data_IF_968027048687
#
_entry.id   IF_968027048687
#
_cell.length_a   1.000
_cell.length_b   1.000
_cell.length_c   1.000
_cell.angle_alpha   90.00
_cell.angle_beta   90.00
_cell.angle_gamma   90.00
#
_symmetry.space_group_name_H-M   'P 1'
#
loop_
_entity.id
_entity.type
_entity.pdbx_description
1 polymer ?
#
# COMPACT_ATOMS: atom_id res chain seq x y z
N UNK A 1 2.32 3.73 -15.72
CA UNK A 1 1.98 2.64 -15.22
C UNK A 1 3.01 2.33 -13.94
N UNK A 2 3.26 1.59 -13.43
CA UNK A 2 4.24 0.91 -11.97
C UNK A 2 5.28 0.41 -13.06
N UNK A 3 6.55 0.44 -12.43
CA UNK A 3 7.39 -0.01 -13.58
C UNK A 3 7.80 -1.76 -12.58
N UNK A 4 8.10 -2.31 -12.74
CA UNK A 4 8.68 -3.78 -12.89
C UNK A 4 9.66 -4.04 -11.32
N UNK A 5 9.32 -4.56 -10.18
CA UNK A 5 10.71 -3.91 -9.19
C UNK A 5 10.39 -3.00 -8.45
N UNK A 6 9.65 -1.90 -9.09
CA UNK A 6 9.77 -0.62 -8.03
C UNK A 6 8.32 0.19 -7.63
N UNK A 7 7.33 -0.98 -7.91
CA UNK A 7 6.25 -1.00 -7.02
C UNK A 7 6.07 -0.68 -5.47
N UNK A 8 5.40 0.44 -5.02
CA UNK A 8 5.04 0.17 -3.35
C UNK A 8 4.24 0.64 -3.19
N UNK A 9 3.08 0.33 -1.99
CA UNK A 9 2.24 0.24 -1.18
C UNK A 9 2.47 0.77 0.29
N UNK A 10 1.95 1.95 0.49
CA UNK A 10 1.58 2.29 1.96
C UNK A 10 0.37 2.12 2.14
N UNK A 11 0.74 1.09 3.75
CA UNK A 11 0.10 0.23 4.73
C UNK A 11 0.23 0.92 5.88
N UNK A 12 -1.06 1.21 6.79
CA UNK A 12 -1.45 1.43 8.30
C UNK A 12 -0.34 0.26 9.19
N UNK A 13 0.03 0.77 10.49
CA UNK A 13 0.29 -0.42 11.09
C UNK A 13 -0.72 -0.90 11.52
N UNK A 14 -0.67 -2.35 12.29
CA UNK A 14 0.36 -2.57 12.35
C UNK A 14 0.31 -3.44 10.83
N UNK A 15 -0.49 -3.40 10.22
CA UNK A 15 -0.39 -4.43 8.80
C UNK A 15 0.91 -4.17 8.16
N UNK A 16 1.37 -3.06 7.91
CA UNK A 16 2.85 -2.84 7.04
C UNK A 16 3.86 -3.92 7.77
N UNK A 17 4.53 -3.57 8.87
CA UNK A 17 5.31 -4.80 9.58
C UNK A 17 5.10 -5.93 10.14
N UNK A 18 3.45 -6.24 10.61
CA UNK A 18 3.23 -7.73 10.09
C UNK A 18 3.38 -7.95 8.80
N UNK A 19 3.01 -7.94 7.38
CA UNK A 19 3.26 -8.18 6.35
C UNK A 19 4.75 -8.27 6.06
N UNK A 20 5.77 -7.57 6.22
CA UNK A 20 7.58 -7.57 5.84
C UNK A 20 8.00 -8.17 6.83
N UNK A 21 7.27 -9.05 8.05
CA UNK A 21 7.77 -9.90 9.22
C UNK A 21 7.55 -11.34 8.87
N UNK A 22 6.66 -11.40 8.00
CA UNK A 22 6.06 -12.50 7.09
C UNK A 22 5.10 -13.50 8.17
N UNK A 23 4.57 -12.40 9.01
CA UNK A 23 3.13 -12.98 10.33
C UNK A 23 2.26 -12.54 9.53
N UNK A 24 1.45 -11.95 8.59
CA UNK A 24 0.68 -11.24 8.02
C UNK A 24 1.19 -12.49 5.94
N UNK A 25 0.82 -13.07 5.62
CA UNK A 25 0.36 -13.45 4.71
C UNK A 25 -0.65 -13.18 3.08
N UNK A 26 -1.83 -12.57 3.76
CA UNK A 26 -3.03 -12.01 2.88
C UNK A 26 -2.73 -10.65 3.07
N UNK A 27 -2.63 -9.58 2.06
CA UNK A 27 -2.78 -7.92 1.61
C UNK A 27 -4.04 -8.28 1.38
N UNK A 28 -5.22 -7.62 2.19
CA UNK A 28 -6.47 -7.12 1.97
C UNK A 28 -7.19 -5.76 1.63
N UNK A 29 -7.78 -5.71 0.39
CA UNK A 29 -8.10 -4.03 -0.64
C UNK A 29 -9.48 -4.59 -0.75
N UNK A 30 -9.82 -3.56 -1.23
CA UNK A 30 -11.23 -3.52 -2.30
C UNK A 30 -11.25 -3.31 -3.60
N UNK A 31 -10.21 -3.52 -4.08
CA UNK A 31 -9.89 -3.33 -5.47
C UNK A 31 -8.86 -4.54 -5.84
N UNK A 32 -8.31 -5.76 -7.07
CA UNK A 32 -7.58 -6.44 -7.22
C UNK A 32 -6.94 -5.48 -7.37
N UNK A 33 -5.18 -6.57 -7.20
CA UNK A 33 -3.90 -6.65 -7.96
C UNK A 33 -3.58 -6.09 -9.00
N UNK A 34 -3.24 -4.78 -9.19
CA UNK A 34 -2.81 -4.47 -10.53
C UNK A 34 -1.39 -5.27 -11.29
N UNK A 35 -1.08 -5.70 -9.89
CA UNK A 35 0.62 -6.14 -9.92
C UNK A 35 0.81 -7.71 -9.55
N UNK A 36 1.56 -8.04 -10.46
CA UNK A 36 2.65 -9.13 -9.87
C UNK A 36 4.06 -8.89 -9.52
N UNK A 37 4.50 -10.12 -8.51
CA UNK A 37 5.82 -10.07 -8.34
C UNK A 37 6.43 -8.91 -7.20
N UNK A 38 7.41 -8.45 -6.91
CA UNK A 38 7.83 -7.96 -6.00
C UNK A 38 7.09 -6.32 -5.55
N UNK A 39 6.90 -6.37 -4.45
CA UNK A 39 6.14 -5.00 -3.75
C UNK A 39 6.63 -4.56 -2.40
N UNK A 40 6.98 -3.64 -2.75
CA UNK A 40 8.11 -2.62 -1.29
C UNK A 40 6.40 -2.58 -0.70
N UNK A 41 6.78 -1.89 0.98
CA UNK A 41 5.93 -2.05 1.42
C UNK A 41 6.39 -0.95 2.80
N UNK A 42 5.54 0.43 2.81
CA UNK A 42 6.18 1.45 3.46
C UNK A 42 5.19 1.63 4.55
N UNK A 43 5.40 1.98 5.64
CA UNK A 43 4.41 2.32 6.51
C UNK A 43 4.07 3.60 7.05
N UNK A 44 2.40 3.86 7.05
CA UNK A 44 2.35 4.72 6.44
C UNK A 44 2.21 5.76 8.02
N UNK A 45 1.75 7.38 8.29
CA UNK A 45 2.06 7.85 8.91
C UNK A 45 1.34 7.87 10.04
N UNK A 46 0.25 7.45 10.30
CA UNK A 46 -0.33 7.71 11.22
C UNK A 46 0.01 6.31 12.46
N UNK A 47 0.28 6.96 13.85
CA UNK A 47 0.70 6.02 14.96
C UNK A 47 -0.56 5.05 15.05
N UNK A 48 -0.22 3.86 15.41
CA UNK A 48 -1.01 2.45 15.27
C UNK A 48 -1.79 2.99 17.03
N UNK A 49 -2.99 2.60 17.13
CA UNK A 49 -3.73 2.70 18.85
C UNK A 49 -3.15 1.97 19.32
N UNK A 50 -2.32 1.75 20.76
CA UNK A 50 -2.12 0.33 21.80
C UNK A 50 -3.43 -1.28 21.37
N UNK A 51 -4.23 -0.80 21.05
CA UNK A 51 -5.52 -1.47 21.03
C UNK A 51 -5.89 -2.46 19.45
N UNK A 52 -5.33 -1.12 19.01
CA UNK A 52 -4.90 -1.71 17.28
C UNK A 52 -3.81 -2.69 17.39
N UNK A 53 -3.11 -2.85 17.66
CA UNK A 53 -1.84 -3.45 18.01
C UNK A 53 -2.24 -4.78 18.57
N UNK A 54 -2.74 -4.95 19.80
CA UNK A 54 -3.12 -5.61 20.51
C UNK A 54 -4.09 -6.26 20.21
N UNK A 55 -5.07 -6.22 19.36
CA UNK A 55 -6.39 -6.96 18.61
C UNK A 55 -5.95 -7.49 17.24
N UNK A 56 -4.62 -6.76 16.62
CA UNK A 56 -4.45 -7.61 15.27
C UNK A 56 -3.41 -8.61 16.09
N UNK A 57 -2.01 -8.78 17.32
CA UNK A 57 -1.99 -9.70 17.79
C UNK A 57 -2.50 -10.95 18.24
N UNK A 58 -3.57 -10.23 18.74
CA UNK A 58 -4.83 -11.59 19.14
C UNK A 58 -4.95 -12.06 17.83
N UNK A 59 -5.18 -11.75 17.23
CA UNK A 59 -6.03 -12.27 15.59
C UNK A 59 -5.18 -13.19 15.12
N UNK A 60 -3.49 -12.75 14.73
CA UNK A 60 -2.90 -13.78 14.93
C UNK A 60 -2.38 -15.02 15.40
N UNK A 61 -2.51 -14.50 16.98
CA UNK A 61 -2.05 -15.77 17.65
C UNK A 61 -3.17 -16.49 17.73
N UNK A 62 -4.53 -16.34 17.16
CA UNK A 62 -5.43 -17.23 17.45
C UNK A 62 -5.66 -17.93 15.76
N UNK A 63 -5.67 -17.39 14.82
CA UNK A 63 -5.05 -17.99 13.27
C UNK A 63 -4.53 -18.98 13.54
N UNK A 64 -3.03 -19.04 13.66
CA UNK A 64 -1.66 -19.58 13.79
C UNK A 64 -2.40 -20.89 14.33
N UNK A 65 -3.15 -20.18 15.71
CA UNK A 65 -3.11 -21.44 17.34
C UNK A 65 -4.27 -22.44 16.26
N UNK A 66 -4.88 -21.87 15.41
CA UNK A 66 -5.74 -22.88 14.76
C UNK A 66 -5.16 -24.52 13.84
N UNK A 67 -3.42 -23.81 13.26
CA UNK A 67 -3.02 -24.66 12.51
C UNK A 67 -1.82 -25.13 13.47
N UNK A 68 -1.77 -24.97 14.88
CA UNK A 68 -1.13 -25.65 15.73
C UNK A 68 0.42 -25.08 16.30
N UNK A 69 -0.09 -23.86 15.56
CA UNK A 69 1.46 -22.71 15.91
C UNK A 69 0.68 -22.05 16.79
N UNK A 70 1.97 -21.81 18.37
CA UNK A 70 1.36 -20.79 19.31
C UNK A 70 2.50 -19.76 19.65
N UNK A 71 3.55 -20.41 19.08
CA UNK A 71 5.16 -20.01 19.45
C UNK A 71 5.09 -18.60 18.44
N UNK A 72 4.53 -17.36 18.52
CA UNK A 72 5.16 -16.37 17.12
C UNK A 72 5.36 -14.53 18.02
N UNK A 73 6.65 -14.47 17.57
CA UNK A 73 7.43 -13.39 17.89
C UNK A 73 6.94 -12.31 16.85
N UNK A 74 5.90 -10.88 17.43
CA UNK A 74 5.78 -9.92 17.06
C UNK A 74 6.87 -8.84 17.21
N UNK A 75 6.91 -7.97 16.16
CA UNK A 75 7.51 -6.59 16.10
C UNK A 75 7.33 -6.26 17.53
N UNK A 76 9.03 -5.94 18.17
CA UNK A 76 8.72 -4.43 19.12
C UNK A 76 8.09 -3.62 19.05
N UNK A 77 8.58 -2.83 17.81
CA UNK A 77 8.48 -1.85 17.18
C UNK A 77 7.96 -1.58 15.93
N UNK A 78 6.75 -0.60 15.38
CA UNK A 78 5.74 -0.20 14.46
C UNK A 78 6.24 0.97 14.30
N UNK A 79 7.35 1.33 13.97
CA UNK A 79 7.44 2.44 13.14
C UNK A 79 6.84 3.12 11.86
N UNK A 80 6.60 4.74 11.52
CA UNK A 80 5.63 5.20 11.05
C UNK A 80 6.34 6.08 9.87
N UNK A 81 5.84 6.13 8.31
CA UNK A 81 6.60 7.53 8.06
C UNK A 81 8.26 6.55 6.83
N UNK A 82 7.89 5.30 7.13
CA UNK A 82 9.53 4.55 6.37
C UNK A 82 9.20 3.22 5.96
N UNK A 83 10.10 3.41 4.47
CA UNK A 83 9.70 1.91 3.47
C UNK A 83 10.28 0.87 4.89
N UNK A 84 10.25 -0.05 5.11
CA UNK A 84 9.73 -1.37 5.78
C UNK A 84 10.75 -2.26 5.11
N UNK A 85 10.86 -2.55 3.74
CA UNK A 85 10.80 -3.67 2.84
C UNK A 85 10.16 -4.24 1.89
N UNK A 86 10.35 -5.38 1.48
CA UNK A 86 9.05 -6.08 0.24
C UNK A 86 8.78 -7.36 0.86
N UNK A 87 7.69 -7.59 -0.17
CA UNK A 87 7.16 -9.27 -0.11
C UNK A 87 6.83 -9.30 -2.17
N UNK A 88 6.72 -10.27 -2.25
CA UNK A 88 6.59 -10.99 -3.21
C UNK A 88 4.77 -11.17 -3.41
N UNK A 89 4.00 -10.29 -4.56
CA UNK A 89 2.83 -10.65 -5.10
C UNK A 89 3.10 -12.04 -5.59
N UNK A 90 2.24 -12.60 -5.65
CA UNK A 90 2.12 -14.01 -6.84
C UNK A 90 0.68 -14.20 -6.99
N UNK A 91 -0.20 -13.63 -6.39
CA UNK A 91 -1.74 -14.01 -6.93
C UNK A 91 -2.52 -12.77 -6.24
N UNK A 92 -3.98 -13.03 -6.81
CA UNK A 92 -4.95 -11.96 -6.08
C UNK A 92 -6.47 -12.88 -5.80
N UNK A 93 -6.87 -13.89 -5.26
CA UNK A 93 -8.26 -13.98 -5.41
C UNK A 93 -9.10 -13.53 -4.70
N UNK A 94 -10.83 -13.41 -5.19
CA UNK A 94 -11.50 -13.09 -4.45
C UNK A 94 -11.85 -13.75 -2.88
N UNK A 95 -12.49 -13.01 -1.53
CA UNK A 95 -12.72 -14.02 -0.56
C UNK A 95 -13.28 -15.03 -0.68
N UNK A 96 -14.13 -15.26 -1.59
CA UNK A 96 -14.92 -16.57 -1.31
C UNK A 96 -13.97 -18.08 -1.87
N UNK A 97 -13.18 -17.73 -3.16
CA UNK A 97 -12.30 -18.47 -3.87
C UNK A 97 -11.02 -18.75 -2.73
N UNK A 98 -10.80 -17.92 -1.89
CA UNK A 98 -9.47 -18.11 -1.14
C UNK A 98 -10.39 -18.93 0.37
N UNK A 99 -11.58 -18.68 0.86
CA UNK A 99 -12.38 -19.55 2.00
C UNK A 99 -12.61 -20.63 1.28
N UNK A 100 -12.79 -21.09 0.03
CA UNK A 100 -12.90 -22.21 0.05
C UNK A 100 -11.65 -23.58 -1.15
N UNK A 101 -10.53 -22.70 -0.96
CA UNK A 101 -9.16 -23.09 -1.39
C UNK A 101 -8.61 -23.88 -0.55
N UNK A 102 -8.93 -25.56 -0.39
CA UNK A 102 -8.51 -26.03 0.47
C UNK A 102 -7.17 -26.72 0.38
N UNK A 103 -6.10 -26.12 -0.38
CA UNK A 103 -4.62 -26.62 -0.62
C UNK A 103 -4.50 -25.70 0.56
N UNK A 104 -5.09 -24.76 1.06
CA UNK A 104 -4.57 -23.42 2.30
C UNK A 104 -4.96 -23.93 3.19
N UNK A 105 -4.06 -23.84 4.08
CA UNK A 105 -4.48 -24.23 5.97
C UNK A 105 -5.38 -23.15 6.50
N UNK A 106 -5.70 -23.52 7.07
CA UNK A 106 -7.32 -22.66 8.06
C UNK A 106 -6.84 -21.35 8.46
N UNK A 107 -5.62 -21.21 9.13
CA UNK A 107 -5.20 -19.83 9.51
C UNK A 107 -5.12 -19.02 8.75
N UNK A 108 -4.43 -19.40 7.44
CA UNK A 108 -4.03 -18.12 5.99
C UNK A 108 -5.54 -18.00 5.35
N UNK A 109 -6.74 -19.31 5.42
CA UNK A 109 -7.86 -18.54 4.93
C UNK A 109 -8.67 -17.93 6.05
N UNK A 110 -8.64 -17.83 7.10
CA UNK A 110 -8.98 -17.18 7.90
C UNK A 110 -8.13 -15.17 7.80
N UNK A 111 -7.33 -15.31 7.27
CA UNK A 111 -6.40 -14.01 7.14
C UNK A 111 -7.66 -13.15 6.13
N UNK A 112 -8.28 -13.66 5.28
CA UNK A 112 -9.05 -13.26 4.12
C UNK A 112 -10.53 -12.21 4.77
N UNK A 113 -10.62 -11.18 5.01
CA UNK A 113 -11.15 -9.96 5.48
C UNK A 113 -11.87 -9.16 4.85
N UNK A 114 -11.51 -8.88 3.45
CA UNK A 114 -11.95 -8.19 2.60
C UNK A 114 -12.10 -8.76 0.98
N UNK A 115 -12.66 -8.13 -0.14
CA UNK A 115 -13.27 -8.64 -1.22
C UNK A 115 -12.34 -9.26 -1.78
N UNK A 116 -10.95 -8.67 -2.01
CA UNK A 116 -9.93 -8.95 -3.03
C UNK A 116 -8.86 -9.53 -1.85
N UNK A 117 -8.19 -10.59 -1.78
CA UNK A 117 -7.14 -11.03 -0.83
C UNK A 117 -5.87 -11.22 -2.24
N UNK A 118 -5.16 -10.66 -1.66
CA UNK A 118 -3.51 -10.03 -2.30
C UNK A 118 -2.71 -11.63 -1.56
N UNK A 119 -2.14 -12.30 -2.74
CA UNK A 119 -1.44 -13.33 -1.96
C UNK A 119 -0.17 -13.05 -1.56
N UNK A 120 1.06 -12.76 -0.35
CA UNK A 120 2.03 -12.36 -0.23
C UNK A 120 3.34 -13.42 0.27
N UNK A 121 4.34 -13.63 -0.49
CA UNK A 121 5.03 -14.40 -0.10
C UNK A 121 6.78 -13.77 0.06
N UNK A 122 7.35 -14.72 0.18
CA UNK A 122 9.02 -14.09 0.34
C UNK A 122 9.22 -13.07 1.34
N UNK A 123 9.00 -12.90 2.21
CA UNK A 123 8.87 -11.58 2.31
C UNK A 123 10.50 -10.82 3.41
N UNK A 124 10.69 -9.60 2.97
CA UNK A 124 12.33 -9.54 3.11
C UNK A 124 12.11 -7.87 3.64
N UNK A 125 13.15 -7.90 5.15
CA UNK A 125 12.85 -6.65 5.75
C UNK A 125 14.17 -6.08 5.60
N UNK A 126 14.06 -4.51 5.47
CA UNK A 126 15.32 -3.68 5.40
C UNK A 126 16.22 -3.91 6.96
N UNK A 127 17.11 -3.76 6.78
CA UNK A 127 18.11 -3.87 8.45
C UNK A 127 17.84 -2.79 9.18
N UNK A 128 17.75 -1.64 8.10
CA UNK A 128 17.43 -0.17 8.36
C UNK A 128 15.88 0.33 8.05
N UNK A 129 15.16 0.84 8.33
CA UNK A 129 13.91 1.48 7.71
C UNK A 129 14.53 2.41 7.20
N UNK A 130 14.07 2.86 6.06
CA UNK A 130 14.55 4.42 5.42
C UNK A 130 13.52 5.16 5.21
N UNK A 131 13.61 6.19 5.86
CA UNK A 131 12.11 7.66 5.94
C UNK A 131 12.49 8.00 4.47
N UNK A 132 11.19 8.12 4.06
CA UNK A 132 10.30 8.28 2.36
C UNK A 132 8.74 8.41 3.06
N UNK A 133 8.61 9.56 1.82
CA UNK A 133 7.24 10.13 1.98
C UNK A 133 6.23 8.53 0.92
N UNK A 134 5.12 8.79 1.99
CA UNK A 134 4.25 7.37 1.17
C UNK A 134 3.24 8.40 0.47
N UNK A 135 2.71 7.28 -0.30
CA UNK A 135 1.34 7.67 -1.38
C UNK A 135 0.49 7.09 -1.54
N UNK A 136 -0.76 7.20 -1.82
CA UNK A 136 -2.40 6.92 -2.00
C UNK A 136 -1.85 5.75 -3.52
N UNK A 137 -2.45 4.34 -3.40
CA UNK A 137 -2.33 3.63 -4.19
C UNK A 137 -1.01 2.75 -4.53
N UNK A 138 -0.40 2.38 -5.65
CA UNK A 138 0.72 1.82 -5.98
C UNK A 138 1.29 3.12 -6.54
N UNK A 139 2.77 3.36 -6.53
CA UNK A 139 3.57 4.06 -6.74
C UNK A 139 4.67 3.67 -7.21
N UNK A 140 5.62 4.17 -7.88
CA UNK A 140 7.23 3.86 -8.43
C UNK A 140 7.67 4.44 -6.68
N UNK A 141 8.89 3.95 -6.82
CA UNK A 141 10.04 4.57 -5.53
C UNK A 141 10.66 4.78 -6.53
N UNK A 142 11.21 5.95 -6.05
CA UNK A 142 12.43 6.78 -6.13
C UNK A 142 13.78 5.80 -6.61
N UNK A 143 14.12 6.15 -7.90
CA UNK A 143 15.47 5.58 -7.80
C UNK A 143 16.74 5.32 -6.52
N UNK A 144 17.00 6.08 -6.40
CA UNK A 144 18.06 6.59 -5.37
C UNK A 144 17.47 5.92 -4.21
N UNK A 145 16.46 6.03 -3.45
CA UNK A 145 15.86 5.00 -2.70
C UNK A 145 16.10 3.17 -2.92
N UNK A 146 15.40 2.76 -3.55
CA UNK A 146 15.52 2.14 -4.18
C UNK A 146 16.36 0.83 -4.21
N UNK A 147 17.55 1.79 -5.08
CA UNK A 147 19.36 1.35 -5.26
C UNK A 147 19.44 0.89 -3.89
N UNK A 148 19.74 1.54 -2.89
CA UNK A 148 19.93 1.88 -1.30
C UNK A 148 19.24 0.76 -0.68
N UNK A 149 18.00 0.67 -0.59
CA UNK A 149 17.26 -0.34 -0.37
C UNK A 149 17.25 -1.93 -0.61
N UNK A 150 17.44 -2.32 -1.88
CA UNK A 150 17.95 -3.15 -2.93
C UNK A 150 19.15 -4.13 -2.06
N UNK A 151 19.80 -3.22 -1.47
CA UNK A 151 21.32 -3.69 -1.08
C UNK A 151 20.99 -4.00 0.29
N UNK A 152 20.18 -3.91 1.26
CA UNK A 152 19.67 -3.36 2.92
C UNK A 152 18.64 -4.24 3.11
N UNK A 153 17.61 -5.28 2.30
CA UNK A 153 16.63 -6.38 2.50
C UNK A 153 17.63 -7.67 2.89
N UNK A 154 16.65 -8.13 3.81
CA UNK A 154 17.25 -9.75 4.18
C UNK A 154 15.65 -10.47 4.41
N UNK A 155 15.59 -11.84 3.25
CA UNK A 155 14.79 -12.39 3.63
C UNK A 155 14.74 -12.64 5.32
N UNK A 156 13.39 -12.78 5.90
CA UNK A 156 12.64 -13.04 6.59
C UNK A 156 12.35 -14.34 6.77
N UNK A 157 12.19 -15.36 7.67
CA UNK A 157 10.97 -16.52 8.11
C UNK A 157 10.25 -16.32 8.90
N UNK A 158 9.08 -16.02 8.10
CA UNK A 158 7.82 -15.89 9.61
C UNK A 158 7.73 -17.13 10.39
N UNK A 159 6.58 -16.86 11.11
CA UNK A 159 6.03 -17.89 12.41
C UNK A 159 5.95 -19.21 11.76
N UNK A 160 5.13 -19.06 10.29
CA UNK A 160 5.11 -20.39 9.06
C UNK A 160 5.30 -19.81 7.82
N UNK A 161 6.41 -20.08 6.84
CA UNK A 161 6.30 -19.72 6.04
C UNK A 161 5.44 -20.48 4.71
N UNK A 162 4.96 -19.13 4.18
CA UNK A 162 3.73 -20.28 2.67
C UNK A 162 4.81 -19.69 1.76
N UNK A 163 4.52 -20.80 0.80
CA UNK A 163 4.21 -20.96 -0.78
C UNK A 163 2.72 -21.23 -1.41
N UNK A 164 2.27 -20.21 -1.62
CA UNK A 164 1.18 -20.71 -2.35
C UNK A 164 0.92 -21.30 -3.83
N UNK A 165 0.16 -22.63 -3.75
CA UNK A 165 0.29 -23.26 -4.89
C UNK A 165 -0.28 -22.66 -6.16
N UNK A 166 -0.03 -23.16 -7.36
CA UNK A 166 -0.62 -22.74 -8.62
C UNK A 166 -2.17 -22.25 -8.38
N UNK A 167 -2.75 -20.52 -8.89
CA UNK A 167 -3.91 -20.00 -8.21
C UNK A 167 -4.85 -21.50 -9.36
N UNK A 168 -5.46 -21.19 -8.53
CA UNK A 168 -7.11 -21.80 -9.32
C UNK A 168 -7.16 -22.15 -10.34
N UNK A 169 -7.01 -23.05 -11.82
CA UNK A 169 -7.47 -22.63 -12.40
C UNK A 169 -8.78 -22.31 -12.64
N UNK A 170 -9.49 -21.60 -13.17
CA UNK A 170 -10.91 -20.97 -14.02
C UNK A 170 -11.20 -22.04 -14.60
N UNK A 171 -12.50 -22.61 -13.77
CA UNK A 171 -13.71 -23.30 -14.53
C UNK A 171 -13.77 -22.23 -16.11
N UNK A 172 -13.34 -23.09 -16.99
CA UNK A 172 -13.39 -22.61 -18.38
C UNK A 172 -14.94 -22.38 -18.41
N UNK A 173 -15.89 -21.43 -18.84
CA UNK A 173 -16.99 -20.89 -18.79
C UNK A 173 -17.66 -21.23 -19.95
N UNK A 174 -17.85 -22.91 -20.01
CA UNK A 174 -18.74 -23.75 -20.58
C UNK A 174 -18.82 -24.76 -19.78
N UNK A 175 -19.94 -24.78 -19.45
CA UNK A 175 -20.67 -25.28 -18.68
C UNK A 175 -21.07 -25.18 -17.42
N UNK A 176 -22.46 -24.14 -17.78
CA UNK A 176 -23.30 -23.71 -16.80
C UNK A 176 -23.99 -25.29 -16.13
N UNK A 177 -23.35 -25.57 -15.18
CA UNK A 177 -24.24 -26.78 -14.80
C UNK A 177 -24.77 -26.55 -13.44
N UNK A 178 -26.23 -26.27 -14.04
CA UNK A 178 -27.00 -26.42 -12.59
C UNK A 178 -26.51 -26.31 -11.34
N UNK A 179 -26.03 -26.09 -10.29
CA UNK A 179 -26.12 -26.11 -8.98
C UNK A 179 -27.32 -26.85 -8.27
N UNK A 180 -27.90 -28.02 -8.60
CA UNK A 180 -28.37 -29.05 -7.95
C UNK A 180 -27.26 -29.43 -6.79
N UNK A 181 -28.10 -28.93 -5.78
CA UNK A 181 -27.25 -29.22 -4.38
C UNK A 181 -27.05 -30.92 -4.35
N UNK A 182 -25.91 -30.97 -4.44
CA UNK A 182 -25.72 -32.80 -3.75
C UNK A 182 -25.79 -32.41 -2.17
N UNK A 183 -26.87 -33.88 -1.57
CA UNK A 183 -27.01 -34.24 -0.69
C UNK A 183 -25.40 -35.06 0.26
N UNK A 184 -25.05 -34.15 1.13
CA UNK A 184 -23.84 -34.40 1.96
C UNK A 184 -22.08 -33.77 1.61
N UNK A 185 -22.28 -32.78 1.43
CA UNK A 185 -20.86 -32.35 1.65
C UNK A 185 -21.15 -31.06 2.81
N UNK A 186 -20.86 -31.18 4.06
CA UNK A 186 -20.74 -30.49 5.05
C UNK A 186 -19.23 -29.60 4.75
N UNK A 187 -19.39 -28.30 4.19
CA UNK A 187 -17.96 -27.53 4.28
C UNK A 187 -17.80 -27.51 5.93
N UNK A 188 -16.19 -27.66 5.74
CA UNK A 188 -15.68 -27.93 7.54
C UNK A 188 -15.53 -26.69 7.20
N UNK A 189 -16.66 -26.07 8.31
CA UNK A 189 -16.43 -24.66 8.78
C UNK A 189 -15.29 -24.87 9.81
N UNK A 190 -14.49 -23.36 9.49
CA UNK A 190 -13.82 -23.43 10.35
C UNK A 190 -13.86 -23.50 11.96
N UNK A 191 -12.64 -24.03 12.76
CA UNK A 191 -13.00 -24.45 13.94
C UNK A 191 -13.46 -23.06 14.84
N UNK A 192 -14.60 -23.20 15.23
CA UNK A 192 -15.59 -21.75 16.17
C UNK A 192 -15.21 -22.10 17.36
N UNK A 193 -13.61 -21.62 18.24
CA UNK A 193 -13.62 -21.16 19.49
C UNK A 193 -14.45 -19.32 19.79
N UNK A 194 -14.60 -19.25 20.84
CA UNK A 194 -15.52 -17.71 21.04
C UNK A 194 -13.90 -16.90 21.12
N UNK A 195 -13.08 -17.47 21.38
CA UNK A 195 -11.69 -16.64 21.37
C UNK A 195 -11.26 -16.14 20.10
N UNK A 196 -11.59 -17.35 18.67
CA UNK A 196 -11.24 -17.09 17.94
C UNK A 196 -12.03 -16.29 16.58
N UNK A 197 -13.54 -16.15 17.20
CA UNK A 197 -14.76 -14.92 16.56
C UNK A 197 -14.53 -14.25 17.02
N UNK A 198 -13.90 -13.70 18.73
CA UNK A 198 -13.78 -12.32 19.50
C UNK A 198 -12.41 -11.80 18.66
N UNK A 199 -11.22 -12.84 18.17
CA UNK A 199 -10.52 -11.89 17.55
C UNK A 199 -10.84 -11.38 16.68
N UNK A 200 -11.33 -11.99 15.67
CA UNK A 200 -11.60 -12.05 13.94
C UNK A 200 -12.48 -10.63 14.23
N UNK A 201 -13.31 -10.39 15.47
CA UNK A 201 -14.48 -9.20 15.71
C UNK A 201 -13.19 -7.87 15.62
N UNK A 202 -12.51 -8.34 16.81
CA UNK A 202 -11.40 -6.94 17.37
C UNK A 202 -10.85 -6.93 16.00
N UNK A 203 -9.99 -7.42 15.02
CA UNK A 203 -9.31 -7.45 13.75
C UNK A 203 -10.43 -6.31 12.88
N UNK A 204 -11.62 -7.04 13.16
CA UNK A 204 -12.44 -6.23 11.79
C UNK A 204 -12.97 -4.84 12.61
N UNK A 205 -12.64 -4.40 13.73
CA UNK A 205 -13.23 -3.36 14.32
C UNK A 205 -11.93 -2.49 14.07
N UNK A 206 -10.90 -2.95 14.46
CA UNK A 206 -9.27 -2.32 14.18
C UNK A 206 -8.96 -1.74 13.14
N UNK A 207 -9.25 -2.40 11.87
CA UNK A 207 -9.44 -2.85 10.47
C UNK A 207 -10.48 -1.15 9.77
N UNK A 208 -11.58 -1.38 11.02
CA UNK A 208 -13.08 -0.26 10.76
C UNK A 208 -12.56 1.56 10.45
N UNK A 209 -11.49 1.96 11.83
CA UNK A 209 -11.17 3.18 11.92
C UNK A 209 -10.48 3.93 10.58
N UNK A 210 -9.57 3.02 10.11
CA UNK A 210 -9.03 3.19 9.06
C UNK A 210 -9.83 3.89 7.76
N UNK A 211 -10.97 2.86 7.36
CA UNK A 211 -11.93 2.89 6.48
C UNK A 211 -12.77 4.13 6.37
N UNK A 212 -13.22 4.65 7.65
CA UNK A 212 -13.91 6.34 7.30
C UNK A 212 -12.69 7.51 6.91
N UNK A 213 -11.69 7.43 6.91
CA UNK A 213 -10.86 8.66 6.91
C UNK A 213 -10.22 8.34 5.16
N UNK A 214 -10.23 6.74 4.84
CA UNK A 214 -10.07 6.26 3.37
C UNK A 214 -11.51 7.58 2.79
N UNK A 215 -12.69 7.03 2.98
CA UNK A 215 -13.38 7.32 2.54
C UNK A 215 -14.04 8.59 2.38
N UNK A 216 -13.42 9.41 3.38
CA UNK A 216 -13.73 10.78 3.43
C UNK A 216 -12.55 11.65 2.72
N UNK A 217 -11.49 11.18 2.78
CA UNK A 217 -10.44 11.18 1.91
C UNK A 217 -10.93 11.44 0.45
N UNK A 218 -11.29 10.20 -0.15
CA UNK A 218 -11.98 9.83 -1.60
C UNK A 218 -12.89 10.99 -1.74
N UNK A 219 -13.73 11.24 -1.09
CA UNK A 219 -15.11 12.28 -1.08
C UNK A 219 -14.38 14.03 -1.54
N UNK A 220 -13.30 14.23 -0.68
CA UNK A 220 -12.25 14.97 -0.95
C UNK A 220 -11.59 15.24 -2.24
N UNK A 221 -10.93 14.42 -2.83
CA UNK A 221 -10.26 14.07 -3.89
C UNK A 221 -11.47 14.10 -5.02
N UNK A 222 -12.48 13.69 -4.92
CA UNK A 222 -13.33 13.90 -6.26
C UNK A 222 -13.96 15.22 -6.04
N UNK A 223 -14.49 15.66 -5.20
CA UNK A 223 -14.69 17.31 -4.59
C UNK A 223 -13.80 17.74 -5.45
N UNK A 224 -12.66 18.07 -5.11
CA UNK A 224 -11.43 18.56 -5.78
C UNK A 224 -11.38 18.48 -7.40
N UNK A 225 -11.27 17.15 -7.82
CA UNK A 225 -11.66 17.10 -9.25
C UNK A 225 -12.69 17.34 -9.76
N UNK A 226 -13.64 17.89 -9.47
CA UNK A 226 -15.29 17.92 -10.07
C UNK A 226 -15.18 19.60 -10.15
N UNK A 227 -14.64 20.04 -8.97
CA UNK A 227 -13.91 21.72 -9.14
C UNK A 227 -13.12 22.01 -9.95
N UNK A 228 -12.26 21.18 -10.25
CA UNK A 228 -11.01 21.20 -11.37
C UNK A 228 -11.97 21.41 -12.98
N UNK A 229 -12.74 20.34 -12.52
CA UNK A 229 -13.45 20.28 -14.24
C UNK A 229 -14.47 21.76 -14.21
N UNK A 230 -15.45 21.82 -13.30
CA UNK A 230 -15.82 22.79 -13.53
C UNK A 230 -15.62 24.15 -13.96
N UNK A 231 -13.84 24.48 -13.44
CA UNK A 231 -13.11 25.65 -13.43
C UNK A 231 -12.66 25.36 -15.24
N UNK A 232 -12.53 24.03 -15.35
CA UNK A 232 -11.82 23.86 -16.72
C UNK A 232 -13.39 24.23 -17.71
N UNK A 233 -14.32 23.89 -17.65
CA UNK A 233 -15.09 24.26 -18.27
C UNK A 233 -15.92 25.56 -18.10
N UNK A 234 -15.36 26.33 -17.22
CA UNK A 234 -16.19 28.00 -17.29
C UNK A 234 -15.10 28.89 -17.78
N UNK A 235 -14.28 28.35 -18.70
CA UNK A 235 -13.33 28.92 -20.00
C UNK A 235 -13.63 29.23 -20.78
N UNK A 236 -13.96 30.97 -20.63
CA UNK A 236 -14.77 31.15 -22.15
C UNK A 236 -13.96 31.24 -23.53
N UNK A 237 -14.38 30.07 -24.39
CA UNK A 237 -13.52 30.26 -25.52
C UNK A 237 -13.68 31.83 -26.28
N UNK A 238 -12.55 32.50 -26.38
CA UNK A 238 -12.22 33.74 -27.42
C UNK A 238 -12.62 32.85 -28.88
N UNK A 239 -14.02 33.34 -28.95
CA UNK A 239 -14.18 33.09 -30.52
C UNK A 239 -13.53 34.59 -31.08
N UNK A 240 -12.96 34.65 -31.60
CA UNK A 240 -12.99 35.77 -32.84
C UNK A 240 -13.10 35.63 -34.36
N UNK A 241 -14.29 35.61 -34.72
CA UNK A 241 -14.52 35.30 -36.20
C UNK A 241 -13.27 37.23 -36.82
N UNK A 242 -12.54 36.90 -37.67
CA UNK A 242 -12.37 37.63 -38.54
C UNK A 242 -11.76 37.20 -39.91
N UNK A 243 -12.42 36.97 -40.84
CA UNK A 243 -12.19 36.47 -42.32
C UNK A 243 -11.18 37.51 -42.92
N UNK A 244 -9.96 37.31 -43.68
CA UNK A 244 -9.55 37.88 -45.10
C UNK A 244 -7.96 37.20 -45.27
N UNK A 245 -8.14 36.56 -46.57
CA UNK A 245 -6.97 36.10 -47.85
C UNK A 245 -5.56 36.40 -47.81
N UNK A 246 -4.71 35.85 -47.74
CA UNK A 246 -3.73 35.59 -48.71
C UNK A 246 -2.04 35.69 -48.82
N UNK A 247 -1.83 35.05 -48.88
CA UNK A 247 0.02 34.95 -49.79
C UNK A 247 1.34 34.58 -49.05
N UNK A 248 1.76 33.97 -48.90
CA UNK A 248 3.17 33.49 -49.67
C UNK A 248 4.19 34.08 -48.67
N UNK A 249 4.89 33.04 -47.91
CA UNK A 249 6.65 32.88 -47.62
C UNK A 249 7.14 33.43 -46.62
N UNK A 250 6.93 32.38 -45.78
CA UNK A 250 9.23 32.52 -45.49
C UNK A 250 9.48 31.94 -44.36
N UNK A 251 10.77 31.69 -43.68
CA UNK A 251 11.02 30.81 -42.93
C UNK A 251 11.72 31.55 -41.99
N UNK A 252 11.48 30.86 -40.76
CA UNK A 252 12.13 31.90 -39.51
C UNK A 252 12.45 30.95 -38.02
N UNK A 253 12.78 30.51 -37.06
CA UNK A 253 12.73 29.92 -35.90
C UNK A 253 12.01 30.43 -35.25
N UNK A 254 11.02 29.98 -34.65
CA UNK A 254 10.61 29.60 -33.18
C UNK A 254 11.12 29.65 -31.98
N UNK A 255 12.03 30.30 -30.96
CA UNK A 255 12.32 30.38 -30.13
C UNK A 255 11.57 30.04 -28.96
N UNK A 256 11.33 28.37 -28.30
CA UNK A 256 10.13 28.72 -27.36
C UNK A 256 10.16 29.59 -26.14
N UNK A 257 9.86 30.45 -25.96
CA UNK A 257 9.44 31.65 -24.54
C UNK A 257 8.59 30.30 -23.44
N UNK A 258 8.87 30.14 -22.29
CA UNK A 258 7.80 29.73 -21.22
C UNK A 258 7.24 30.66 -20.85
N UNK A 259 5.73 30.44 -20.40
CA UNK A 259 4.88 30.61 -20.27
C UNK A 259 5.12 30.66 -18.63
N UNK A 260 4.07 32.40 -18.05
CA UNK A 260 4.12 32.64 -16.89
C UNK A 260 4.48 32.32 -15.53
N UNK A 261 3.80 30.91 -15.64
CA UNK A 261 3.23 29.98 -14.30
C UNK A 261 5.15 29.03 -14.25
N UNK A 262 5.82 29.45 -15.22
CA UNK A 262 7.32 28.69 -15.21
C UNK A 262 8.17 29.91 -15.05
N UNK A 263 7.80 30.80 -14.48
CA UNK A 263 8.28 32.22 -14.39
C UNK A 263 7.95 32.05 -12.54
N UNK A 264 7.12 32.00 -12.06
CA UNK A 264 6.72 31.98 -10.85
C UNK A 264 7.97 30.47 -10.66
N UNK A 265 7.25 29.16 -10.92
CA UNK A 265 8.29 28.10 -10.31
C UNK A 265 9.57 28.61 -10.27
N UNK A 266 10.36 29.39 -10.95
CA UNK A 266 11.85 29.74 -10.62
C UNK A 266 12.21 30.48 -9.91
N UNK A 267 11.38 31.83 -9.55
CA UNK A 267 11.20 32.43 -9.01
C UNK A 267 11.44 31.83 -7.21
N UNK A 268 10.55 30.99 -7.01
CA UNK A 268 10.52 30.55 -5.69
C UNK A 268 11.61 29.14 -5.32
N UNK A 269 12.25 28.74 -6.29
CA UNK A 269 13.18 27.76 -6.65
C UNK A 269 14.69 29.28 -5.60
N UNK A 270 14.87 29.94 -5.59
CA UNK A 270 16.14 30.76 -5.64
C UNK A 270 15.84 31.31 -4.14
N UNK A 271 14.80 31.51 -3.47
CA UNK A 271 14.81 32.16 -1.85
C UNK A 271 14.80 30.71 -1.11
N UNK A 272 14.74 29.57 -1.46
CA UNK A 272 15.15 29.07 -0.33
C UNK A 272 16.61 28.36 0.03
N UNK A 273 17.30 28.66 -0.52
CA UNK A 273 19.04 28.49 -0.84
C UNK A 273 19.86 29.97 0.06
N UNK A 274 19.12 30.55 1.10
CA UNK A 274 20.20 31.12 1.70
C UNK A 274 20.30 30.46 3.29
N UNK A 275 21.18 29.89 3.81
CA UNK A 275 21.53 29.37 5.01
C UNK A 275 21.58 30.01 6.31
N UNK A 276 20.21 30.29 7.07
CA UNK A 276 19.96 30.94 8.70
C UNK A 276 21.11 30.27 9.38
N UNK A 277 22.44 30.70 8.93
CA UNK A 277 23.50 29.97 9.86
C UNK A 277 23.15 31.11 11.35
N UNK A 278 22.86 31.08 11.73
CA UNK A 278 22.64 31.76 13.21
C UNK A 278 21.74 31.39 14.37
N UNK A 279 21.98 30.00 15.07
CA UNK A 279 21.79 29.36 16.58
C UNK A 279 22.52 28.10 16.46
N UNK A 280 23.95 27.80 16.10
CA UNK A 280 25.01 26.63 16.57
C UNK A 280 26.09 26.73 16.71
N UNK A 281 26.62 28.30 17.24
CA UNK A 281 28.01 28.60 17.45
C UNK A 281 28.20 29.09 19.07
N UNK A 282 27.06 28.79 19.88
CA UNK A 282 27.10 28.88 21.25
C UNK A 282 27.44 27.65 22.16
N UNK A 283 27.62 26.44 22.22
CA UNK A 283 27.63 25.44 22.64
C UNK A 283 29.05 24.40 22.64
N UNK A 284 30.13 25.40 22.10
CA UNK A 284 31.47 24.31 21.98
C UNK A 284 33.04 25.31 22.50
N UNK A 285 32.62 26.17 23.53
CA UNK A 285 33.71 27.00 23.87
C UNK A 285 33.38 27.11 25.45
N UNK A 286 32.73 26.56 25.91
CA UNK A 286 32.79 25.75 27.53
C UNK A 286 33.18 24.55 28.44
N UNK A 287 34.54 24.33 27.53
CA UNK A 287 34.47 23.02 28.09
C UNK A 287 36.53 23.17 28.00
N UNK A 288 36.92 24.10 28.29
CA UNK A 288 38.84 24.67 28.29
C UNK A 288 38.75 25.41 29.20
N UNK A 289 38.24 25.20 30.37
CA UNK A 289 38.82 26.31 32.21
C UNK A 289 38.15 25.63 32.43
N UNK A 290 37.59 24.84 34.10
CA UNK A 290 38.19 24.80 35.59
C UNK A 290 37.97 23.64 36.11
#
# INVERSE_FOLDING_TARGET
MVEPGKACLTLHQPWASLLVYGIKRIEGRSWPSPIRGKLWIHAASKVPEPETIKAMESFYREIYAVDGVTEIEFPKYYPTSVLLGCVEVVGCLKLDELICWEDLSNGVRLEGQTEFCWLCESPQKLVMPLQMRGRQGIYNIQKSILDGASRAVKPICGPAPITFPPLPSQPSSSNVVDLQKGPNGKLKAPPKSAALEASIAGARQAASQFRRQEIQMQKQQQALEEQQRVKRNKSPGQSTDSSSSSSLGDSAEARWAPSESTRIARAMHMESVRPTSRILAQALRSSHQT
#
